data_IF_848911620954
#
_entry.id   IF_848911620954
#
_cell.length_a   1.000
_cell.length_b   1.000
_cell.length_c   1.000
_cell.angle_alpha   90.00
_cell.angle_beta   90.00
_cell.angle_gamma   90.00
#
_symmetry.space_group_name_H-M   'P 1'
#
loop_
_entity.id
_entity.type
_entity.pdbx_description
1 polymer ?
#
# COMPACT_ATOMS: atom_id res chain seq x y z
N UNK A 1 -4.05 17.74 2.52
CA UNK A 1 -3.50 17.42 1.12
C UNK A 1 -2.21 17.44 1.44
N UNK A 2 -1.34 18.21 1.60
CA UNK A 2 -0.07 17.66 2.17
C UNK A 2 -0.01 16.35 3.12
N UNK A 3 -0.71 15.62 4.09
CA UNK A 3 -0.18 14.91 5.21
C UNK A 3 -0.62 13.61 3.90
N UNK A 4 -1.59 14.02 2.87
CA UNK A 4 -1.17 12.36 2.27
C UNK A 4 -0.08 12.28 1.15
N UNK A 5 0.41 13.47 0.84
CA UNK A 5 2.18 13.55 0.22
C UNK A 5 2.98 13.19 1.68
N UNK A 6 2.83 13.80 2.34
CA UNK A 6 3.86 13.31 3.39
C UNK A 6 3.74 12.01 3.57
N UNK A 7 2.74 11.54 3.74
CA UNK A 7 2.80 10.10 4.21
C UNK A 7 3.12 9.26 3.18
N UNK A 8 3.11 9.64 1.44
CA UNK A 8 3.47 8.98 0.71
C UNK A 8 5.06 8.90 0.26
N UNK A 9 5.77 10.01 0.91
CA UNK A 9 7.24 10.55 1.33
C UNK A 9 7.78 9.53 2.36
N UNK A 10 6.82 9.33 3.25
CA UNK A 10 7.53 7.88 4.38
C UNK A 10 7.35 7.14 4.36
N UNK A 11 5.78 6.71 3.21
CA UNK A 11 6.46 5.39 2.73
C UNK A 11 7.24 4.80 1.62
N UNK A 12 8.30 5.79 1.12
CA UNK A 12 9.23 5.52 0.41
C UNK A 12 9.01 5.68 -1.40
N UNK A 13 7.75 6.68 -1.12
CA UNK A 13 7.24 6.97 -3.03
C UNK A 13 8.19 7.74 -3.80
N UNK A 14 8.90 7.88 -4.54
CA UNK A 14 9.27 8.52 -5.18
C UNK A 14 8.97 9.16 -6.37
N UNK A 15 7.94 8.43 -6.91
CA UNK A 15 7.29 8.82 -8.38
C UNK A 15 5.74 8.14 -8.26
N UNK A 16 5.30 8.64 -9.07
CA UNK A 16 3.96 7.59 -9.46
C UNK A 16 3.83 7.11 -10.68
N UNK A 17 3.03 6.51 -10.87
CA UNK A 17 2.35 5.56 -10.05
C UNK A 17 3.13 4.73 -9.03
N UNK A 18 2.41 4.36 -7.98
CA UNK A 18 3.33 3.73 -6.82
C UNK A 18 2.04 2.79 -5.80
N UNK A 19 2.07 1.78 -5.59
CA UNK A 19 1.25 1.24 -4.67
C UNK A 19 1.92 0.93 -3.54
N UNK A 20 1.42 1.32 -2.23
CA UNK A 20 1.71 0.76 -0.45
C UNK A 20 0.25 -0.19 0.20
N UNK A 21 1.03 -1.43 0.50
CA UNK A 21 0.29 -2.46 0.78
C UNK A 21 0.26 -2.56 2.63
N UNK A 22 -0.79 -2.59 3.14
CA UNK A 22 -0.68 -2.70 5.06
C UNK A 22 0.63 -1.67 5.51
N UNK A 23 0.84 -0.30 4.56
CA UNK A 23 1.88 0.97 5.48
C UNK A 23 3.16 0.57 4.76
N UNK A 24 2.95 -0.66 4.18
CA UNK A 24 4.76 -0.71 3.13
C UNK A 24 4.15 -0.33 1.76
N UNK A 25 5.53 0.19 1.14
CA UNK A 25 5.18 0.30 -0.63
C UNK A 25 5.79 -0.71 -0.91
N UNK A 26 5.19 -1.70 -1.73
CA UNK A 26 4.81 -3.09 -2.44
C UNK A 26 5.27 -2.90 -4.04
N UNK A 27 4.95 -1.38 -4.54
CA UNK A 27 5.08 -1.39 -6.08
C UNK A 27 5.37 -0.01 -5.89
N UNK A 28 6.85 0.43 -6.20
CA UNK A 28 7.28 1.31 -6.90
C UNK A 28 6.87 2.01 -8.49
N UNK A 29 5.79 1.37 -9.06
CA UNK A 29 5.17 1.58 -10.39
C UNK A 29 4.44 0.86 -10.52
N UNK A 30 3.44 1.28 -11.57
CA UNK A 30 2.27 0.24 -12.14
C UNK A 30 2.46 -1.50 -12.40
N UNK A 31 2.14 -2.23 -11.29
CA UNK A 31 1.93 -3.63 -11.48
C UNK A 31 1.35 -4.07 -12.46
N UNK A 32 1.53 -5.47 -13.14
CA UNK A 32 0.59 -6.20 -13.46
C UNK A 32 -0.76 -6.46 -12.84
N UNK A 33 -1.85 -6.78 -13.11
CA UNK A 33 -2.88 -7.63 -12.67
C UNK A 33 -2.47 -8.83 -11.77
N UNK A 34 -1.74 -9.91 -12.01
CA UNK A 34 -1.66 -11.13 -11.81
C UNK A 34 -0.36 -10.65 -10.98
N UNK A 35 0.52 -9.83 -10.54
CA UNK A 35 1.00 -9.18 -9.75
C UNK A 35 0.55 -8.29 -7.98
N UNK A 36 -0.33 -7.84 -8.94
CA UNK A 36 -0.96 -7.25 -7.33
C UNK A 36 -1.74 -8.37 -6.69
N UNK A 37 -3.14 -8.78 -7.95
CA UNK A 37 -3.39 -10.22 -7.42
C UNK A 37 -2.42 -11.12 -6.49
N UNK A 38 -1.08 -11.64 -6.64
CA UNK A 38 -0.43 -12.69 -5.70
C UNK A 38 -0.07 -11.62 -4.85
N UNK A 39 0.33 -10.19 -4.53
CA UNK A 39 0.77 -9.86 -3.39
C UNK A 39 -0.43 -9.34 -2.46
N UNK A 40 -1.58 -9.59 -3.15
CA UNK A 40 -2.94 -9.52 -1.90
C UNK A 40 -3.29 -10.73 -1.74
N UNK A 41 -3.51 -11.96 -1.85
CA UNK A 41 -3.32 -12.83 -1.31
C UNK A 41 -2.45 -13.62 -0.77
N UNK A 42 -1.62 -13.00 -1.08
CA UNK A 42 -0.06 -13.88 0.20
C UNK A 42 -0.16 -13.17 1.11
N UNK A 43 -1.00 -11.95 1.66
CA UNK A 43 -1.15 -11.53 2.47
C UNK A 43 -2.13 -12.07 3.43
N UNK A 44 -1.54 -12.10 4.89
CA UNK A 44 -3.02 -12.66 6.10
C UNK A 44 -3.92 -10.91 6.06
N UNK A 45 -5.15 -11.58 6.09
CA UNK A 45 -5.88 -10.74 6.02
C UNK A 45 -5.97 -9.81 7.19
N UNK A 46 -5.87 -8.90 6.97
CA UNK A 46 -5.78 -7.87 8.26
C UNK A 46 -7.45 -8.05 9.01
N UNK A 47 -7.02 -8.32 10.32
CA UNK A 47 -7.78 -8.63 11.38
C UNK A 47 -9.27 -7.09 11.41
N UNK A 48 -10.16 -7.18 10.83
CA UNK A 48 -10.49 -5.83 10.95
C UNK A 48 -10.64 -5.68 12.26
N UNK A 49 -9.63 -4.45 12.35
CA UNK A 49 -9.74 -3.38 13.82
C UNK A 49 -11.21 -3.36 13.75
N UNK A 50 -12.00 -3.91 14.38
CA UNK A 50 -13.11 -3.78 14.86
C UNK A 50 -12.93 -2.00 15.71
N UNK A 51 -13.87 -0.93 15.33
CA UNK A 51 -13.04 0.03 16.16
C UNK A 51 -14.00 -0.34 17.16
N UNK A 52 -12.95 -0.07 18.46
CA UNK A 52 -13.27 -0.75 19.44
C UNK A 52 -12.56 0.51 20.62
N UNK A 53 -13.19 1.21 21.18
CA UNK A 53 -13.01 2.56 22.44
C UNK A 53 -13.46 3.73 21.48
#
# INVERSE_FOLDING_TARGET
MLDELDYAVELGVLSTPAIAIDGELVFSGLPSVRKLRAALENRPGIEARRVQA
#
